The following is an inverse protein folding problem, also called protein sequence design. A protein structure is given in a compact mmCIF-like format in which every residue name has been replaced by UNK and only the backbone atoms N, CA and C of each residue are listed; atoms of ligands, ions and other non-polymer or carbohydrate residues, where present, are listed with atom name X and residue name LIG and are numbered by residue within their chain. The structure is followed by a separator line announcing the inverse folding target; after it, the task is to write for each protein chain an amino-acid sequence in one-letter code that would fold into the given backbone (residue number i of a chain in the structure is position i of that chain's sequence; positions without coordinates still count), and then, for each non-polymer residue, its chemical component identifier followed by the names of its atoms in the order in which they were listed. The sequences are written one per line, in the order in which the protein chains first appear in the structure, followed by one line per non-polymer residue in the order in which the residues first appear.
data_IF_705602432748
#
_entry.id   IF_705602432748
#
_cell.length_a   1.000
_cell.length_b   1.000
_cell.length_c   1.000
_cell.angle_alpha   90.00
_cell.angle_beta   90.00
_cell.angle_gamma   90.00
#
_symmetry.space_group_name_H-M   'P 1'
#
loop_
_entity.id
_entity.type
_entity.pdbx_description
1 polymer ?
#
# COMPACT_ATOMS: atom_id res chain seq x y z
N UNK A 1 21.17 28.25 26.26
CA UNK A 1 19.96 27.05 26.64
C UNK A 1 18.72 26.74 26.05
N UNK A 2 18.08 28.30 26.39
CA UNK A 2 16.81 28.98 25.76
C UNK A 2 16.78 28.42 24.18
N UNK A 3 17.59 29.26 23.57
CA UNK A 3 17.41 28.33 21.65
C UNK A 3 16.89 27.09 21.34
N UNK A 4 17.60 25.95 21.67
CA UNK A 4 17.82 25.18 21.07
C UNK A 4 16.04 24.01 21.90
N UNK A 5 15.37 24.66 23.14
CA UNK A 5 14.65 24.28 23.61
C UNK A 5 13.47 24.69 22.56
N UNK A 6 13.54 25.95 22.39
CA UNK A 6 12.58 26.53 21.23
C UNK A 6 12.53 25.91 19.75
N UNK A 7 13.60 25.37 19.17
CA UNK A 7 13.57 24.48 18.09
C UNK A 7 12.59 23.30 18.38
N UNK A 8 13.19 22.01 19.40
CA UNK A 8 12.69 21.30 19.81
C UNK A 8 11.17 20.87 19.87
N UNK A 9 10.29 22.24 20.45
CA UNK A 9 9.32 22.73 20.50
C UNK A 9 8.29 22.33 19.27
N UNK A 10 8.67 23.29 17.80
CA UNK A 10 8.37 23.10 16.67
C UNK A 10 8.53 21.65 16.12
N UNK A 11 9.53 20.97 16.32
CA UNK A 11 9.89 19.85 15.86
C UNK A 11 9.12 18.61 16.36
N UNK A 12 9.04 18.73 18.05
CA UNK A 12 7.98 18.03 18.29
C UNK A 12 6.62 18.27 17.98
N UNK A 13 6.07 19.49 17.34
CA UNK A 13 4.55 19.68 17.23
C UNK A 13 4.29 19.28 15.88
N UNK A 14 5.25 19.59 14.46
CA UNK A 14 4.78 19.72 13.93
C UNK A 14 5.37 17.95 13.14
N UNK A 15 6.03 17.49 13.91
CA UNK A 15 5.98 15.71 13.59
C UNK A 15 5.21 15.37 14.56
N UNK A 16 4.36 15.49 15.76
CA UNK A 16 2.92 15.13 15.89
C UNK A 16 1.98 14.85 15.09
N UNK A 17 1.57 16.70 14.47
CA UNK A 17 0.82 16.38 13.90
C UNK A 17 1.17 15.68 12.19
N UNK A 18 2.04 15.44 11.50
CA UNK A 18 2.38 15.00 10.79
C UNK A 18 2.15 13.31 10.96
N UNK A 19 2.49 12.97 12.09
CA UNK A 19 2.41 11.29 12.37
C UNK A 19 1.10 11.06 12.54
N UNK A 20 -0.34 12.18 13.13
CA UNK A 20 -1.41 12.14 12.70
C UNK A 20 -2.22 12.09 11.48
N UNK A 21 -1.65 13.23 10.66
CA UNK A 21 -2.68 13.11 9.86
C UNK A 21 -1.58 12.11 8.66
N UNK A 22 -0.57 11.67 8.66
CA UNK A 22 -0.21 10.13 7.84
C UNK A 22 -1.15 9.49 8.64
N UNK A 23 -1.56 9.04 9.62
CA UNK A 23 -2.05 7.63 10.29
C UNK A 23 -3.89 8.06 9.55
N UNK A 24 -4.34 9.01 9.39
CA UNK A 24 -5.60 9.46 9.00
C UNK A 24 -5.40 9.01 7.44
N UNK A 25 -4.67 9.50 6.63
CA UNK A 25 -3.94 9.38 5.53
C UNK A 25 -3.68 7.53 4.91
N UNK A 26 -3.42 7.17 5.92
CA UNK A 26 -2.67 5.84 5.42
C UNK A 26 -4.11 4.66 5.70
N UNK A 27 -4.71 5.06 6.34
CA UNK A 27 -6.01 4.15 6.80
C UNK A 27 -6.83 4.48 5.91
N UNK A 28 -7.21 5.33 5.50
CA UNK A 28 -8.10 6.25 4.05
C UNK A 28 -7.64 5.47 2.53
N UNK A 29 -6.13 5.27 2.62
CA UNK A 29 -5.69 4.69 1.40
C UNK A 29 -5.72 3.41 1.27
N UNK A 30 -5.41 3.02 2.75
CA UNK A 30 -5.83 1.38 2.70
C UNK A 30 -6.91 0.92 2.37
N UNK A 31 -8.02 1.45 3.10
CA UNK A 31 -8.91 1.19 2.89
C UNK A 31 -9.55 1.06 1.25
N UNK A 32 -9.09 2.05 0.84
CA UNK A 32 -9.72 2.27 -0.91
C UNK A 32 -8.94 1.28 -1.97
N UNK A 33 -7.37 0.54 -1.37
CA UNK A 33 -6.83 -0.14 -1.77
C UNK A 33 -7.84 -1.83 -1.90
N UNK A 34 -8.07 -1.85 -0.13
CA UNK A 34 -8.24 -2.89 0.03
C UNK A 34 -10.18 -3.62 -0.43
N UNK A 35 -10.52 -2.16 -0.27
CA UNK A 35 -12.04 -2.36 -0.91
C UNK A 35 -11.53 -2.76 -2.56
N UNK A 36 -10.85 -2.32 -3.56
CA UNK A 36 -10.37 -2.20 -4.54
C UNK A 36 -10.07 -3.97 -5.01
N UNK A 37 -9.08 -4.44 -4.22
CA UNK A 37 -8.84 -5.96 -3.94
C UNK A 37 -9.89 -6.83 -3.55
N UNK A 38 -10.87 -6.48 -2.94
CA UNK A 38 -12.09 -7.04 -2.32
C UNK A 38 -12.66 -7.71 -3.54
N UNK A 39 -13.10 -6.47 -3.95
CA UNK A 39 -13.71 -6.27 -5.42
C UNK A 39 -13.58 -7.12 -6.59
N UNK A 40 -11.99 -6.64 -6.65
CA UNK A 40 -11.29 -7.18 -7.77
C UNK A 40 -11.02 -9.12 -7.89
N UNK A 41 -11.37 -9.22 -6.49
CA UNK A 41 -11.37 -10.96 -6.27
C UNK A 41 -12.37 -11.10 -6.21
N UNK A 42 -13.65 -10.81 -5.42
CA UNK A 42 -14.98 -11.05 -5.38
C UNK A 42 -15.61 -11.41 -7.12
N UNK A 43 -14.92 -10.55 -8.08
CA UNK A 43 -15.50 -10.52 -9.46
C UNK A 43 -14.76 -11.76 -10.36
N UNK A 44 -13.91 -12.05 -9.69
CA UNK A 44 -13.09 -13.25 -10.21
C UNK A 44 -13.66 -14.81 -9.21
N UNK A 45 -14.25 -14.49 -8.64
CA UNK A 45 -14.53 -15.82 -7.47
C UNK A 45 -16.02 -16.04 -7.54
N UNK A 46 -17.02 -14.87 -7.65
CA UNK A 46 -18.48 -14.86 -7.63
C UNK A 46 -18.61 -16.12 -8.90
N UNK A 47 -18.16 -16.30 -9.19
CA UNK A 47 -18.65 -17.29 -10.79
C UNK A 47 -17.89 -18.52 -10.41
N UNK A 48 -17.09 -19.15 -9.23
CA UNK A 48 -16.61 -20.50 -9.38
C UNK A 48 -17.05 -20.42 -7.62
N UNK A 49 -17.46 -22.05 -7.39
CA UNK A 49 -17.57 -22.29 -5.83
C UNK A 49 -16.22 -22.36 -5.17
N UNK A 50 -15.88 -21.39 -4.37
CA UNK A 50 -13.92 -21.37 -4.06
C UNK A 50 -14.54 -21.17 -3.01
N UNK A 51 -13.94 -21.86 -2.20
CA UNK A 51 -13.88 -21.56 -0.44
C UNK A 51 -13.60 -20.59 0.10
N UNK A 52 -14.39 -19.76 1.10
CA UNK A 52 -14.13 -18.46 1.57
C UNK A 52 -12.81 -18.63 2.55
N UNK A 53 -12.30 -19.35 2.98
CA UNK A 53 -11.34 -19.06 3.61
C UNK A 53 -9.96 -19.12 2.66
N UNK A 54 -10.02 -19.95 1.49
CA UNK A 54 -8.71 -19.47 0.56
C UNK A 54 -8.98 -17.98 -0.16
N UNK A 55 -10.40 -17.58 -0.26
CA UNK A 55 -10.37 -16.06 -0.17
C UNK A 55 -9.58 -15.10 0.39
N UNK A 56 -10.08 -15.66 1.68
CA UNK A 56 -9.58 -14.55 2.84
C UNK A 56 -7.64 -14.76 2.58
N UNK A 57 -6.95 -15.42 2.39
CA UNK A 57 -5.95 -15.64 2.35
C UNK A 57 -5.21 -14.98 1.11
N UNK A 58 -5.90 -14.90 0.15
CA UNK A 58 -5.66 -14.27 -1.30
C UNK A 58 -5.71 -13.11 -0.91
N UNK A 59 -6.20 -11.97 0.07
CA UNK A 59 -6.49 -11.01 0.33
C UNK A 59 -5.25 -10.37 0.97
N UNK A 60 -4.92 -11.52 2.09
CA UNK A 60 -3.89 -11.29 3.14
C UNK A 60 -2.69 -11.54 2.50
N UNK A 61 -2.40 -11.77 1.17
CA UNK A 61 -1.09 -11.68 0.30
C UNK A 61 -1.04 -10.72 -0.60
N UNK A 62 -2.30 -10.20 -0.74
CA UNK A 62 -2.30 -8.94 -1.69
C UNK A 62 -1.76 -8.00 -0.38
N UNK A 63 -2.25 -7.80 0.30
CA UNK A 63 -1.42 -6.36 1.60
C UNK A 63 -0.42 -5.99 1.02
N UNK A 64 1.17 -6.90 0.79
CA UNK A 64 2.15 -5.83 0.37
C UNK A 64 2.22 -5.19 -0.48
N UNK A 65 1.43 -5.65 -1.31
CA UNK A 65 1.42 -4.93 -2.83
C UNK A 65 1.02 -3.76 -2.38
N UNK A 66 -0.05 -3.48 -2.01
CA UNK A 66 -0.95 -2.36 -1.47
C UNK A 66 -0.26 -1.57 -0.87
N UNK A 67 0.82 -1.81 0.23
CA UNK A 67 1.58 -0.86 1.26
C UNK A 67 2.51 -0.27 0.44
N UNK A 68 2.84 -0.67 -0.71
CA UNK A 68 4.24 -0.23 -1.40
C UNK A 68 3.81 1.33 -2.19
N UNK A 69 2.15 1.22 -2.53
CA UNK A 69 1.40 2.62 -2.82
C UNK A 69 0.70 3.37 -1.41
N UNK A 70 0.39 2.75 -0.43
CA UNK A 70 0.33 3.25 0.61
C UNK A 70 0.71 4.70 1.03
N UNK A 71 2.06 3.57 1.71
CA UNK A 71 2.87 4.25 2.02
C UNK A 71 3.12 6.14 1.51
N UNK A 72 4.02 5.88 0.31
CA UNK A 72 4.43 7.24 -0.45
C UNK A 72 2.53 8.08 -0.74
N UNK A 73 1.45 7.42 -0.95
CA UNK A 73 0.80 8.75 -0.86
C UNK A 73 0.12 8.77 0.63
N UNK A 74 -0.08 8.41 1.14
CA UNK A 74 -0.41 8.66 2.94
C UNK A 74 0.62 9.54 2.96
N UNK A 75 2.10 9.59 2.82
CA UNK A 75 2.84 10.75 3.22
C UNK A 75 2.85 11.86 2.50
N UNK A 76 2.34 11.94 1.22
CA UNK A 76 2.64 12.87 0.59
C UNK A 76 1.27 13.98 0.75
N UNK A 77 -0.20 13.22 1.31
CA UNK A 77 -1.34 13.73 1.25
C UNK A 77 -1.34 14.44 3.18
N UNK A 78 -0.65 13.75 3.83
CA UNK A 78 -0.10 14.27 4.89
C UNK A 78 0.41 15.49 5.39
N UNK A 79 1.92 15.39 4.16
CA UNK A 79 2.56 16.27 4.14
C UNK A 79 1.88 17.95 3.86
N UNK A 80 0.81 17.82 3.00
CA UNK A 80 -0.61 18.68 2.30
C UNK A 80 -0.97 18.97 3.59
N UNK A 81 -1.45 18.19 4.11
CA UNK A 81 -2.57 18.51 5.32
C UNK A 81 -1.85 19.31 6.31
N UNK A 82 -0.87 18.88 6.94
CA UNK A 82 -0.24 19.67 7.52
C UNK A 82 0.20 20.69 7.29
N UNK A 83 0.95 21.06 6.30
CA UNK A 83 1.23 22.49 5.78
C UNK A 83 -0.02 23.85 5.20
N UNK A 84 -1.43 22.64 5.12
CA UNK A 84 -2.58 23.27 5.22
C UNK A 84 -3.09 23.68 6.48
N UNK A 85 -2.95 23.33 7.21
CA UNK A 85 -3.38 23.38 8.87
C UNK A 85 -3.08 24.22 9.48
N UNK A 86 -1.41 24.35 9.43
CA UNK A 86 -0.50 25.27 9.66
C UNK A 86 -0.07 26.46 9.25
N UNK A 87 -0.78 26.73 8.10
CA UNK A 87 -0.97 27.64 7.17
C UNK A 87 -2.50 28.28 7.82
N UNK A 88 -3.64 27.43 7.66
CA UNK A 88 -4.98 27.65 8.31
C UNK A 88 -4.90 28.63 9.70
N UNK A 89 -4.00 28.12 10.28
CA UNK A 89 -4.27 28.41 11.90
C UNK A 89 -2.65 29.66 11.88
N UNK A 90 -2.18 30.09 11.00
CA UNK A 90 -1.87 31.24 10.58
C UNK A 90 -0.49 31.20 11.57
N UNK A 91 0.40 29.43 12.30
CA UNK A 91 1.68 29.64 12.70
C UNK A 91 2.40 29.43 11.79
N UNK A 92 2.42 29.34 10.74
CA UNK A 92 3.75 29.72 9.96
C UNK A 92 4.00 31.03 9.80
N UNK A 93 3.13 31.93 9.83
CA UNK A 93 3.08 33.37 10.14
C UNK A 93 3.82 33.51 11.48
N UNK A 94 3.18 32.92 12.80
CA UNK A 94 3.71 33.06 13.89
C UNK A 94 5.30 32.69 14.26
N UNK A 95 5.87 31.53 13.67
CA UNK A 95 7.07 31.07 13.69
C UNK A 95 8.09 31.70 12.70
N UNK A 96 7.48 32.51 11.61
CA UNK A 96 8.60 33.24 11.18
C UNK A 96 8.27 34.56 11.69
N UNK A 97 7.51 35.28 12.35
CA UNK A 97 7.40 36.28 13.12
C UNK A 97 8.74 36.19 14.38
N UNK A 98 8.48 35.07 14.65
CA UNK A 98 9.60 34.43 15.96
C UNK A 98 11.07 34.77 15.54
N UNK A 99 11.47 34.76 14.53
CA UNK A 99 12.71 34.67 13.74
C UNK A 99 13.10 33.54 13.28
N UNK A 100 12.33 32.33 13.76
CA UNK A 100 12.33 30.97 13.14
C UNK A 100 12.57 30.82 11.53
N UNK A 101 13.36 29.93 10.78
CA UNK A 101 13.46 30.14 9.35
C UNK A 101 12.35 28.23 9.57
N UNK A 102 11.33 28.57 7.93
CA UNK A 102 10.93 27.91 7.81
C UNK A 102 11.35 26.09 7.07
N UNK A 103 12.54 26.11 7.04
CA UNK A 103 13.31 24.69 7.35
C UNK A 103 13.24 24.19 8.28
N UNK A 104 13.40 24.36 8.92
CA UNK A 104 13.10 23.80 10.54
C UNK A 104 11.30 23.19 11.16
N UNK A 105 10.34 23.71 10.36
CA UNK A 105 9.34 23.22 10.10
C UNK A 105 9.42 21.70 8.65
N UNK A 106 10.11 22.16 7.95
CA UNK A 106 10.18 20.90 6.94
C UNK A 106 11.38 19.85 7.48
N UNK A 107 11.85 20.13 8.07
CA UNK A 107 13.17 19.15 8.75
C UNK A 107 12.61 17.82 9.06
N UNK A 108 11.40 17.89 10.21
CA UNK A 108 10.67 16.69 10.91
C UNK A 108 9.57 16.24 9.81
N UNK A 109 8.82 16.48 9.09
CA UNK A 109 8.44 16.39 7.77
C UNK A 109 9.11 15.30 6.64
N UNK A 110 10.70 15.75 6.36
CA UNK A 110 11.80 15.20 5.70
C UNK A 110 11.92 13.80 6.21
N UNK A 111 12.07 13.92 7.31
CA UNK A 111 13.11 13.07 8.41
C UNK A 111 12.24 11.75 8.47
N UNK A 112 10.44 12.08 8.81
CA UNK A 112 9.69 10.64 8.81
C UNK A 112 9.38 10.50 7.70
N UNK A 113 9.42 10.87 6.19
CA UNK A 113 9.41 10.58 4.98
C UNK A 113 10.08 10.04 5.16
N UNK A 114 11.91 10.21 4.64
CA UNK A 114 12.23 8.95 4.42
C UNK A 114 12.45 7.73 5.36
N UNK A 115 12.09 7.58 6.98
CA UNK A 115 11.72 6.48 7.53
C UNK A 115 10.68 5.63 6.79
N UNK A 116 9.51 6.45 6.71
CA UNK A 116 8.71 5.77 5.53
C UNK A 116 9.06 5.02 4.65
N UNK A 117 9.93 5.87 3.60
CA UNK A 117 10.82 4.98 2.32
C UNK A 117 11.17 4.30 2.34
N UNK A 118 12.31 4.15 3.49
CA UNK A 118 12.86 3.17 4.19
C UNK A 118 12.03 1.70 4.52
N UNK A 119 10.76 2.13 5.18
CA UNK A 119 9.88 1.20 5.04
C UNK A 119 9.43 0.25 3.74
N UNK A 120 8.85 1.08 3.05
CA UNK A 120 8.89 1.13 1.57
C UNK A 120 9.69 -0.10 0.75
N UNK A 121 10.54 0.80 0.92
CA UNK A 121 11.71 -0.40 0.28
C UNK A 121 11.61 -2.20 0.48
N UNK A 122 11.79 -1.75 2.03
CA UNK A 122 12.14 -2.78 2.69
C UNK A 122 11.03 -3.79 2.44
N UNK A 123 9.59 -3.70 2.06
CA UNK A 123 8.34 -4.17 1.66
C UNK A 123 8.31 -4.24 0.64
N UNK A 124 9.21 -3.31 -0.38
CA UNK A 124 9.10 -3.94 -1.89
C UNK A 124 10.43 -5.08 -2.46
N UNK A 125 11.59 -5.44 -1.60
CA UNK A 125 12.89 -5.97 -1.31
C UNK A 125 12.26 -7.20 -1.31
N UNK A 126 11.45 -7.79 0.30
CA UNK A 126 11.46 -8.85 0.68
C UNK A 126 9.77 -9.23 0.70
N UNK A 127 8.74 -8.18 1.21
CA UNK A 127 7.60 -8.79 1.80
C UNK A 127 6.74 -8.91 0.32
N UNK A 128 7.20 -8.52 -0.59
CA UNK A 128 6.49 -8.06 -2.25
C UNK A 128 6.92 -9.35 -2.56
N UNK A 129 7.86 -9.52 -2.97
CA UNK A 129 8.27 -11.28 -3.75
C UNK A 129 7.51 -12.20 -3.23
N UNK A 130 7.64 -12.21 -1.94
CA UNK A 130 7.24 -13.20 -1.24
C UNK A 130 5.98 -13.97 -1.38
N UNK A 131 5.40 -12.36 -1.03
CA UNK A 131 3.43 -12.16 -0.87
C UNK A 131 3.46 -12.81 -2.46
N UNK A 132 4.04 -12.24 -3.49
CA UNK A 132 3.30 -12.79 -4.86
C UNK A 132 3.67 -14.29 -5.38
N UNK A 133 4.57 -14.70 -4.81
CA UNK A 133 5.18 -16.13 -4.84
C UNK A 133 4.18 -17.15 -4.24
N UNK A 134 3.48 -17.10 -2.82
CA UNK A 134 2.90 -17.48 -2.39
C UNK A 134 1.43 -17.50 -3.24
N UNK A 135 1.41 -16.25 -3.34
CA UNK A 135 -0.13 -15.98 -3.99
C UNK A 135 -0.60 -16.88 -5.46
N UNK A 136 0.40 -16.61 -5.94
CA UNK A 136 0.69 -17.45 -7.56
C UNK A 136 0.82 -18.76 -6.99
N UNK A 137 0.91 -19.75 -6.25
CA UNK A 137 1.11 -20.88 -5.70
C UNK A 137 -0.25 -21.55 -5.21
N UNK A 138 -0.53 -20.58 -4.57
CA UNK A 138 -2.37 -20.59 -3.92
C UNK A 138 -3.24 -20.37 -4.50
N UNK A 139 -2.76 -19.47 -5.56
CA UNK A 139 -4.10 -18.92 -6.89
C UNK A 139 -4.13 -20.40 -7.97
N UNK A 140 -2.82 -20.84 -8.30
CA UNK A 140 -2.70 -22.19 -8.97
C UNK A 140 -3.34 -23.75 -8.67
N UNK A 141 -2.99 -23.90 -7.29
CA UNK A 141 -3.71 -24.86 -6.54
C UNK A 141 -5.38 -24.81 -6.41
N UNK A 142 -5.59 -23.82 -6.15
CA UNK A 142 -7.43 -23.27 -6.36
C UNK A 142 -7.83 -23.81 -7.62
N UNK A 143 -7.26 -23.20 -8.57
CA UNK A 143 -7.89 -23.67 -10.56
C UNK A 143 -7.17 -24.98 -10.78
N UNK A 144 -6.42 -25.55 -10.02
CA UNK A 144 -6.11 -26.83 -10.19
C UNK A 144 -7.43 -27.95 -9.97
N UNK A 145 -7.44 -27.61 -7.84
CA UNK A 145 -8.86 -28.08 -7.68
C UNK A 145 -10.23 -28.10 -8.03
N UNK A 146 -10.23 -27.08 -9.03
CA UNK A 146 -11.98 -26.50 -9.59
C UNK A 146 -11.72 -27.04 -11.13
N UNK A 147 -11.68 -28.56 -11.72
CA UNK A 147 -11.57 -28.96 -12.97
C UNK A 147 -12.48 -28.15 -13.86
N UNK A 148 -12.92 -27.36 -13.38
CA UNK A 148 -14.77 -27.03 -14.12
C UNK A 148 -15.04 -25.88 -15.02
N UNK A 149 -13.47 -25.19 -14.77
CA UNK A 149 -13.55 -23.89 -15.74
C UNK A 149 -12.65 -23.24 -16.12
N UNK A 150 -12.14 -23.73 -17.00
CA UNK A 150 -11.64 -23.30 -18.29
C UNK A 150 -10.27 -24.07 -19.28
N UNK A 151 -11.19 -25.15 -19.64
CA UNK A 151 -10.42 -25.81 -20.74
C UNK A 151 -11.02 -24.72 -22.06
N UNK A 152 -10.24 -23.13 -22.30
CA UNK A 152 -10.71 -22.52 -23.43
C UNK A 152 -9.82 -23.24 -25.02
N UNK A 153 -11.05 -23.49 -26.00
CA UNK A 153 -10.76 -23.89 -26.77
C UNK A 153 -9.68 -23.50 -27.41
N UNK A 154 -8.40 -23.12 -28.12
CA UNK A 154 -7.15 -22.41 -28.52
C UNK A 154 -6.40 -21.60 -27.83
N UNK A 155 -6.07 -22.30 -26.28
CA UNK A 155 -5.25 -22.00 -25.46
C UNK A 155 -4.15 -22.43 -25.06
N UNK A 156 -2.81 -22.13 -25.25
CA UNK A 156 -1.79 -23.22 -24.70
C UNK A 156 -1.37 -22.18 -23.83
N UNK A 157 -1.96 -23.04 -22.61
CA UNK A 157 -1.16 -22.72 -21.35
C UNK A 157 -0.07 -23.61 -20.89
N UNK A 158 0.83 -22.86 -20.89
CA UNK A 158 2.09 -23.11 -20.24
C UNK A 158 2.26 -23.50 -18.35
N UNK A 159 1.57 -24.86 -18.41
CA UNK A 159 1.96 -24.26 -16.81
C UNK A 159 3.09 -25.26 -16.22
N UNK A 160 4.17 -24.63 -15.74
CA UNK A 160 5.27 -25.21 -15.18
C UNK A 160 6.03 -25.77 -15.75
N UNK A 161 5.90 -26.97 -16.93
CA UNK A 161 7.07 -27.87 -17.90
C UNK A 161 6.29 -28.45 -18.13
N UNK A 162 4.91 -28.21 -18.76
CA UNK A 162 4.26 -29.61 -20.03
C UNK A 162 3.32 -28.29 -20.63
N UNK A 163 3.80 -28.34 -22.28
CA UNK A 163 2.70 -27.45 -22.94
C UNK A 163 1.70 -28.50 -23.35
N UNK A 164 0.15 -28.29 -22.74
CA UNK A 164 -0.71 -29.15 -23.44
C UNK A 164 -1.09 -28.15 -24.25
N UNK A 165 -1.02 -29.00 -25.80
CA UNK A 165 -2.38 -28.50 -26.94
C UNK A 165 -3.39 -29.46 -26.71
N UNK A 166 -4.25 -28.29 -26.98
CA UNK A 166 -5.63 -29.09 -26.57
C UNK A 166 -5.91 -28.99 -28.35
N UNK A 167 -6.16 -30.16 -29.10
CA UNK A 167 -6.34 -30.10 -30.50
C UNK A 167 -8.16 -30.75 -30.56
N UNK A 168 -8.87 -29.86 -30.99
CA UNK A 168 -10.25 -30.70 -31.49
C UNK A 168 -10.05 -31.92 -31.94
N UNK A 169 -10.45 -33.09 -31.62
CA UNK A 169 -10.89 -34.13 -32.55
C UNK A 169 -12.20 -34.26 -33.04
N UNK A 170 -12.07 -33.61 -34.42
CA UNK A 170 -13.37 -34.11 -35.85
C UNK A 170 -13.33 -35.42 -35.29
N UNK A 171 -14.78 -36.00 -34.72
CA UNK A 171 -15.32 -36.96 -35.47
C UNK A 171 -16.32 -37.04 -35.81
#
# INVERSE_FOLDING_TARGET
MASSARFSLVYRHVGREYVLSFVVAFFFFFFIFFINQILLIAQRILLKQVDYLAVFQLVLLSIPQFLLYTFPFSSLTASSMVIGDLSGNNEILAIRSSGISLKHVFFPIIVISLVFSLLTFLTADKALPWSTKKYRELYTDLMRDLPTLELRANSTNTIADTVMVNKQVEG
#
